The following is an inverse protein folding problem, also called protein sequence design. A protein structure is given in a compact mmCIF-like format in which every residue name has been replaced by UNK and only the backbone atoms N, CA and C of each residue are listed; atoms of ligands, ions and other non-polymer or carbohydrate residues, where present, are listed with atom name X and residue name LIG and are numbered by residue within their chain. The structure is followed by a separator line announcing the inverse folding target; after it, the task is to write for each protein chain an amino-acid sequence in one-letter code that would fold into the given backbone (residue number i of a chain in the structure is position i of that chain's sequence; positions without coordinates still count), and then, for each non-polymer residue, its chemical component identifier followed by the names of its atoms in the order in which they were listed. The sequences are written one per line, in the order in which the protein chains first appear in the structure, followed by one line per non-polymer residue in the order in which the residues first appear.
data_IF_725388823192
#
_entry.id   IF_725388823192
#
_cell.length_a   1.000
_cell.length_b   1.000
_cell.length_c   1.000
_cell.angle_alpha   90.00
_cell.angle_beta   90.00
_cell.angle_gamma   90.00
#
_symmetry.space_group_name_H-M   'P 1'
#
loop_
_entity.id
_entity.type
_entity.pdbx_description
1 polymer ?
#
# COMPACT_ATOMS: atom_id res chain seq x y z
N UNK A 1 -21.77 4.95 13.52
CA UNK A 1 -22.88 5.16 12.64
C UNK A 1 -22.36 5.36 11.09
N UNK A 2 -22.99 4.16 10.40
CA UNK A 2 -22.68 4.32 9.34
C UNK A 2 -23.18 5.07 8.08
N UNK A 3 -23.03 6.21 7.38
CA UNK A 3 -23.94 7.61 6.84
C UNK A 3 -23.45 6.85 5.25
N UNK A 4 -24.36 7.07 4.69
CA UNK A 4 -24.51 6.89 2.81
C UNK A 4 -24.45 8.47 2.48
N UNK A 5 -23.88 8.32 1.77
CA UNK A 5 -23.62 9.46 0.63
C UNK A 5 -24.36 9.63 -0.38
N UNK A 6 -23.38 8.87 -1.60
CA UNK A 6 -23.66 8.48 -2.79
C UNK A 6 -22.89 7.74 -3.43
N UNK A 7 -23.31 7.03 -4.62
CA UNK A 7 -22.79 5.99 -5.49
C UNK A 7 -21.51 6.98 -6.70
N UNK A 8 -22.12 7.79 -6.71
CA UNK A 8 -21.24 8.64 -7.68
C UNK A 8 -19.73 9.33 -7.34
N UNK A 9 -18.64 8.76 -7.89
CA UNK A 9 -17.18 9.55 -7.03
C UNK A 9 -17.07 10.64 -6.90
N UNK A 10 -17.28 11.68 -7.73
CA UNK A 10 -17.17 13.31 -7.28
C UNK A 10 -17.82 13.54 -6.69
N UNK A 11 -19.11 13.07 -6.68
CA UNK A 11 -20.09 13.96 -5.93
C UNK A 11 -19.87 13.38 -4.57
N UNK A 12 -19.53 12.04 -4.13
CA UNK A 12 -18.66 11.49 -2.81
C UNK A 12 -17.76 12.38 -2.25
N UNK A 13 -16.47 12.20 -3.29
CA UNK A 13 -15.83 13.63 -2.81
C UNK A 13 -15.82 15.11 -2.39
N UNK A 14 -16.45 15.77 -3.42
CA UNK A 14 -17.13 16.85 -3.01
C UNK A 14 -17.73 16.90 -1.81
N UNK A 15 -18.77 15.71 -1.21
CA UNK A 15 -19.15 16.08 0.04
C UNK A 15 -18.44 15.48 1.13
N UNK A 16 -17.51 14.40 0.83
CA UNK A 16 -16.59 14.12 1.36
C UNK A 16 -15.71 15.71 2.29
N UNK A 17 -14.91 15.91 1.31
CA UNK A 17 -14.02 17.67 1.60
C UNK A 17 -14.87 18.46 2.26
N UNK A 18 -16.05 18.67 1.84
CA UNK A 18 -16.96 19.31 2.29
C UNK A 18 -17.36 19.56 4.19
N UNK A 19 -17.49 18.00 4.20
CA UNK A 19 -17.00 18.00 5.72
C UNK A 19 -16.29 17.90 6.17
N UNK A 20 -14.91 17.75 5.75
CA UNK A 20 -13.69 17.59 6.16
C UNK A 20 -13.28 19.42 6.79
N UNK A 21 -14.07 20.67 5.59
CA UNK A 21 -12.96 21.64 5.95
C UNK A 21 -14.38 22.24 7.17
N UNK A 22 -15.88 21.92 7.50
CA UNK A 22 -16.73 22.26 8.22
C UNK A 22 -16.28 21.57 9.55
N UNK A 23 -16.05 20.17 9.55
CA UNK A 23 -16.10 19.18 10.92
C UNK A 23 -14.69 19.25 11.19
N UNK A 24 -13.39 19.74 10.95
CA UNK A 24 -11.96 19.94 10.70
C UNK A 24 -11.93 18.88 11.91
N UNK A 25 -11.83 17.51 11.36
CA UNK A 25 -11.16 16.55 11.91
C UNK A 25 -9.94 16.47 12.57
N UNK A 26 -9.85 16.05 13.95
CA UNK A 26 -8.13 15.84 14.13
C UNK A 26 -7.53 14.78 13.69
N UNK A 27 -7.94 13.91 12.84
CA UNK A 27 -7.40 12.69 11.90
C UNK A 27 -8.04 12.11 10.79
N UNK A 28 -7.34 11.72 9.38
CA UNK A 28 -8.45 11.31 8.74
C UNK A 28 -7.41 10.06 8.41
N UNK A 29 -8.74 9.59 7.77
CA UNK A 29 -7.50 8.32 7.55
C UNK A 29 -8.23 7.76 6.17
N UNK A 30 -7.43 7.71 4.69
CA UNK A 30 -7.59 7.77 3.71
C UNK A 30 -6.73 6.26 2.88
N UNK A 31 -7.49 5.39 3.60
CA UNK A 31 -7.47 3.52 3.05
C UNK A 31 -8.27 3.30 2.06
N UNK A 32 -7.51 2.89 1.18
CA UNK A 32 -8.34 1.97 0.04
C UNK A 32 -8.21 2.99 -1.47
N UNK A 33 -9.11 2.82 -2.49
CA UNK A 33 -9.02 3.02 -3.72
C UNK A 33 -9.63 4.25 -4.30
N UNK A 34 -9.64 5.41 -4.47
CA UNK A 34 -9.85 6.67 -4.80
C UNK A 34 -9.50 7.22 -5.97
N UNK A 35 -8.98 7.06 -6.97
CA UNK A 35 -8.26 7.19 -8.47
C UNK A 35 -8.19 8.26 -7.93
N UNK A 36 -8.45 9.51 -8.86
CA UNK A 36 -7.85 10.72 -9.03
C UNK A 36 -8.38 11.88 -7.98
N UNK A 37 -9.40 11.07 -7.29
CA UNK A 37 -9.93 12.07 -5.92
C UNK A 37 -9.15 11.53 -5.17
N UNK A 38 -8.16 11.12 -4.35
CA UNK A 38 -6.97 10.74 -3.64
C UNK A 38 -6.93 12.22 -3.66
N UNK A 39 -6.11 12.70 -4.59
CA UNK A 39 -5.53 14.19 -4.05
C UNK A 39 -6.40 15.23 -3.62
N UNK A 40 -7.32 14.94 -4.03
CA UNK A 40 -8.77 15.98 -3.61
C UNK A 40 -9.02 15.92 -2.36
N UNK A 41 -9.09 14.98 -1.76
CA UNK A 41 -9.35 14.58 -0.78
C UNK A 41 -7.90 14.78 0.46
N UNK A 42 -7.25 14.14 -0.15
CA UNK A 42 -5.35 14.34 0.81
C UNK A 42 -5.39 15.52 0.82
N UNK A 43 -5.46 16.55 0.00
CA UNK A 43 -5.12 18.10 0.34
C UNK A 43 -5.86 19.03 0.85
N UNK A 44 -7.43 18.36 0.94
CA UNK A 44 -8.52 19.08 1.79
C UNK A 44 -8.65 19.28 2.68
N UNK A 45 -8.05 17.57 3.59
CA UNK A 45 -8.22 17.27 4.40
C UNK A 45 -6.86 17.88 5.51
N UNK A 46 -5.37 18.24 4.45
CA UNK A 46 -4.55 18.43 4.98
C UNK A 46 -4.71 20.19 5.30
N UNK A 47 -5.24 20.98 4.27
CA UNK A 47 -5.66 22.53 4.69
C UNK A 47 -6.90 22.59 5.69
N UNK A 48 -6.99 21.48 6.14
CA UNK A 48 -8.32 21.66 7.64
C UNK A 48 -6.96 21.28 8.97
N UNK A 49 -5.31 21.10 8.43
CA UNK A 49 -4.62 20.57 9.91
C UNK A 49 -4.61 19.28 10.56
N UNK A 50 -5.45 18.44 10.21
CA UNK A 50 -5.86 17.24 10.40
C UNK A 50 -4.47 16.30 10.07
N UNK A 51 -4.10 15.48 11.33
CA UNK A 51 -2.72 14.47 10.51
C UNK A 51 -3.54 13.41 10.14
N UNK A 52 -3.15 12.55 8.75
CA UNK A 52 -3.62 11.92 7.78
C UNK A 52 -2.34 10.83 7.39
N UNK A 53 -3.34 9.94 7.32
CA UNK A 53 -2.62 8.27 7.30
C UNK A 53 -3.37 7.64 6.35
N UNK A 54 -2.69 7.65 5.30
CA UNK A 54 -3.25 7.28 3.82
C UNK A 54 -2.37 5.35 3.69
N UNK A 55 -3.27 4.46 2.78
CA UNK A 55 -2.91 3.57 2.83
C UNK A 55 -3.16 2.63 1.14
N UNK A 56 -2.51 2.43 0.51
CA UNK A 56 -2.67 2.34 -1.16
C UNK A 56 -1.87 1.52 -1.58
N UNK A 57 -2.04 0.02 -2.44
CA UNK A 57 -1.12 -1.09 -3.16
C UNK A 57 -0.93 -0.24 -4.93
N UNK A 58 -1.50 0.63 -4.96
CA UNK A 58 -1.80 1.18 -6.57
C UNK A 58 -0.97 2.08 -6.77
N UNK A 59 0.06 1.82 -7.32
CA UNK A 59 1.27 2.99 -7.66
C UNK A 59 0.64 4.26 -8.55
N UNK A 60 -0.30 4.27 -9.01
CA UNK A 60 -0.81 5.46 -9.39
C UNK A 60 -1.55 6.73 -9.07
N UNK A 61 -1.97 6.08 -7.19
CA UNK A 61 -2.81 6.94 -6.98
C UNK A 61 -1.54 6.82 -5.77
N UNK A 62 -0.34 6.42 -5.04
CA UNK A 62 0.31 6.37 -4.07
C UNK A 62 1.03 7.53 -3.80
N UNK A 63 1.89 8.39 -5.64
CA UNK A 63 2.38 9.47 -5.11
C UNK A 63 1.58 10.37 -4.71
N UNK A 64 0.32 10.86 -4.55
CA UNK A 64 -0.33 12.02 -4.43
C UNK A 64 -0.79 11.49 -2.70
N UNK A 65 -0.83 10.39 -2.32
CA UNK A 65 -1.06 10.37 -0.84
C UNK A 65 0.72 10.81 -0.34
N UNK A 66 1.64 10.15 -0.73
CA UNK A 66 2.70 10.49 -0.36
C UNK A 66 3.50 11.79 -0.44
N UNK A 67 2.89 12.61 -1.49
CA UNK A 67 3.02 14.45 -1.40
C UNK A 67 2.25 15.27 -0.61
N UNK A 68 1.36 14.32 0.37
CA UNK A 68 0.27 15.06 1.10
C UNK A 68 -0.16 14.95 2.01
N UNK A 69 -0.26 13.50 2.60
CA UNK A 69 -0.16 13.20 4.07
C UNK A 69 1.11 12.60 4.70
N UNK A 70 0.63 12.70 6.17
CA UNK A 70 1.47 12.62 6.70
C UNK A 70 2.39 10.93 6.74
N UNK A 71 1.41 10.31 6.65
CA UNK A 71 1.75 8.43 6.86
C UNK A 71 1.33 8.28 5.65
N UNK A 72 2.20 7.22 4.87
CA UNK A 72 1.12 6.72 3.93
C UNK A 72 1.55 5.04 3.35
N UNK A 73 0.86 4.26 3.92
CA UNK A 73 1.48 2.96 3.78
C UNK A 73 1.12 2.33 2.55
N UNK A 74 2.47 1.86 1.91
CA UNK A 74 2.81 1.73 0.75
C UNK A 74 2.72 0.11 0.21
N UNK A 75 1.54 -0.41 -0.66
CA UNK A 75 1.78 -1.95 -0.86
C UNK A 75 1.52 -2.57 0.07
N UNK A 76 2.34 -3.52 0.59
CA UNK A 76 2.68 -4.58 1.28
C UNK A 76 2.64 -4.34 2.78
N UNK A 77 2.55 -2.81 3.29
CA UNK A 77 2.85 -2.10 4.29
C UNK A 77 1.03 -2.07 4.90
N UNK A 78 0.19 -1.85 3.61
CA UNK A 78 -1.30 -1.76 3.94
C UNK A 78 -1.97 -3.06 4.14
N UNK A 79 -1.52 -4.68 3.83
CA UNK A 79 -2.09 -5.56 3.97
C UNK A 79 -1.18 -6.01 5.21
N UNK A 80 0.09 -5.85 5.91
CA UNK A 80 0.40 -5.89 7.11
C UNK A 80 -0.41 -5.21 7.95
N UNK A 81 -0.74 -3.94 7.54
CA UNK A 81 -1.03 -2.97 9.00
C UNK A 81 -1.88 -4.05 9.40
N UNK A 82 -3.20 -4.31 9.08
CA UNK A 82 -4.13 -4.94 9.48
C UNK A 82 -4.07 -6.41 10.02
N UNK A 83 -2.97 -7.37 9.35
CA UNK A 83 -2.37 -8.59 10.32
C UNK A 83 -1.29 -8.27 11.75
N UNK A 84 -0.77 -6.73 11.88
CA UNK A 84 -0.35 -6.15 13.03
C UNK A 84 -1.17 -5.90 14.05
N UNK A 85 -2.43 -5.00 13.67
CA UNK A 85 -3.16 -4.41 14.78
C UNK A 85 -4.12 -5.93 15.42
N UNK A 86 -4.58 -6.51 14.28
CA UNK A 86 -5.64 -7.63 14.94
C UNK A 86 -4.79 -9.13 15.22
N UNK A 87 -3.47 -8.66 15.18
CA UNK A 87 -2.34 -10.24 15.69
C UNK A 87 -2.90 -11.87 15.61
N UNK A 88 -3.41 -11.91 14.44
CA UNK A 88 -4.24 -12.61 13.98
C UNK A 88 -2.81 -13.65 12.75
N UNK A 89 -2.67 -15.05 13.83
CA UNK A 89 -1.58 -15.65 13.04
C UNK A 89 -2.00 -16.33 11.84
N UNK A 90 -2.81 -16.53 11.34
CA UNK A 90 -2.70 -16.86 10.14
C UNK A 90 -2.43 -15.80 9.15
N UNK A 91 -2.76 -14.73 8.92
CA UNK A 91 -2.45 -13.35 8.28
C UNK A 91 -0.87 -13.18 8.56
N UNK A 92 -0.38 -13.18 9.67
CA UNK A 92 0.74 -12.83 10.44
C UNK A 92 1.84 -14.15 9.92
N UNK A 93 1.29 -15.36 9.86
CA UNK A 93 2.10 -16.50 9.32
C UNK A 93 2.43 -16.65 7.67
N UNK A 94 1.22 -15.96 7.07
CA UNK A 94 1.38 -15.69 5.61
C UNK A 94 2.26 -14.98 5.40
N UNK A 95 2.17 -14.11 5.81
CA UNK A 95 3.58 -12.44 4.85
C UNK A 95 4.77 -13.04 5.83
N UNK A 96 4.89 -13.74 6.71
CA UNK A 96 6.28 -13.80 7.44
C UNK A 96 6.80 -15.18 6.32
N UNK A 97 6.25 -16.46 5.64
CA UNK A 97 6.34 -16.88 4.76
C UNK A 97 6.66 -16.09 3.09
N UNK A 98 6.03 -15.46 2.79
CA UNK A 98 6.24 -14.52 2.29
C UNK A 98 7.54 -13.69 1.83
N UNK A 99 7.73 -13.63 2.65
CA UNK A 99 8.95 -12.51 3.34
C UNK A 99 10.50 -13.49 3.02
N UNK A 100 10.34 -15.00 3.66
CA UNK A 100 10.91 -16.13 3.77
C UNK A 100 11.29 -16.64 2.04
N UNK A 101 9.88 -17.28 1.47
CA UNK A 101 10.10 -17.46 0.06
C UNK A 101 10.81 -16.36 -0.79
N UNK A 102 10.33 -15.26 -0.54
CA UNK A 102 11.03 -14.22 -1.19
C UNK A 102 12.64 -13.73 -1.22
N UNK A 103 12.93 -13.75 0.23
CA UNK A 103 14.47 -14.26 0.64
C UNK A 103 15.21 -15.14 0.05
N UNK A 104 14.41 -16.27 -0.17
CA UNK A 104 15.35 -17.51 -0.94
C UNK A 104 15.20 -17.06 -2.33
N UNK A 105 14.09 -17.07 -3.07
CA UNK A 105 14.64 -16.57 -4.05
C UNK A 105 15.38 -15.26 -4.69
N UNK A 106 15.69 -14.38 -4.26
CA UNK A 106 16.51 -13.11 -3.90
C UNK A 106 18.15 -14.10 -3.75
N UNK A 107 18.49 -14.78 -2.73
CA UNK A 107 19.49 -15.57 -3.13
C UNK A 107 20.10 -16.25 -4.06
N UNK A 108 18.70 -17.36 -4.55
CA UNK A 108 19.43 -18.18 -5.26
C UNK A 108 19.46 -17.76 -6.73
N UNK A 109 18.58 -16.37 -7.27
CA UNK A 109 19.23 -15.41 -8.14
C UNK A 109 20.43 -14.85 -8.14
N UNK A 110 21.02 -14.21 -6.91
CA UNK A 110 22.26 -13.94 -6.77
C UNK A 110 23.03 -14.97 -7.19
N UNK A 111 23.09 -16.11 -6.92
CA UNK A 111 23.54 -17.22 -6.62
C UNK A 111 23.99 -17.09 -8.23
N UNK A 112 22.95 -17.69 -8.33
CA UNK A 112 23.02 -17.94 -9.98
C UNK A 112 23.74 -17.02 -10.82
N UNK A 113 23.49 -15.72 -10.67
CA UNK A 113 24.11 -14.59 -11.39
C UNK A 113 25.81 -14.60 -11.20
N UNK A 114 26.20 -14.94 -9.57
CA UNK A 114 27.63 -14.85 -9.98
C UNK A 114 28.07 -16.61 -10.65
N UNK A 115 27.47 -17.56 -10.21
CA UNK A 115 27.93 -18.90 -10.83
C UNK A 115 28.28 -18.86 -12.13
N UNK A 116 27.15 -18.69 -12.97
CA UNK A 116 26.97 -18.22 -14.17
C UNK A 116 27.77 -17.22 -14.80
N UNK A 117 28.50 -15.88 -14.34
CA UNK A 117 29.52 -14.58 -14.59
C UNK A 117 30.57 -15.97 -14.83
N UNK A 118 30.86 -16.83 -13.83
CA UNK A 118 32.12 -17.73 -13.74
C UNK A 118 32.10 -18.53 -15.10
N UNK A 119 31.37 -18.88 -15.45
CA UNK A 119 31.45 -19.66 -16.45
C UNK A 119 30.91 -21.17 -16.54
N UNK A 120 30.47 -21.02 -15.17
CA UNK A 120 30.01 -22.24 -14.43
C UNK A 120 28.29 -22.94 -14.85
N UNK A 121 27.99 -23.55 -16.00
CA UNK A 121 26.60 -23.72 -16.29
C UNK A 121 25.45 -24.59 -16.02
N UNK A 122 26.16 -24.79 -14.92
CA UNK A 122 25.54 -26.62 -14.30
C UNK A 122 24.49 -26.03 -13.05
N UNK A 123 24.46 -24.92 -12.52
CA UNK A 123 23.21 -24.22 -11.93
C UNK A 123 22.69 -23.59 -12.40
N UNK A 124 22.15 -23.04 -13.54
CA UNK A 124 21.29 -22.27 -14.51
C UNK A 124 20.52 -24.26 -15.35
N UNK A 125 21.51 -24.68 -15.38
CA UNK A 125 20.87 -25.92 -16.16
C UNK A 125 19.72 -26.75 -15.36
N UNK A 126 19.91 -26.84 -13.99
CA UNK A 126 18.52 -26.89 -13.10
C UNK A 126 17.63 -26.87 -13.34
N UNK A 127 17.71 -25.05 -13.56
CA UNK A 127 16.37 -24.76 -13.83
C UNK A 127 15.69 -24.57 -15.06
N UNK A 128 16.28 -24.79 -15.68
CA UNK A 128 15.56 -25.68 -17.11
C UNK A 128 14.56 -27.06 -17.09
N UNK A 129 13.15 -26.19 -17.54
CA UNK A 129 12.48 -27.22 -17.87
C UNK A 129 12.77 -27.72 -19.26
N UNK A 130 12.53 -29.17 -19.12
CA UNK A 130 12.05 -30.04 -20.19
C UNK A 130 11.50 -29.22 -21.65
#
# INVERSE_FOLDING_TARGET
MVNYITYDQFAFTAAVSARMTREKPAAIFLIGYFFAESLILAETGQSTGAIQIAGQADPTQLPFFVATCDYTLIGEELYAASAYLTREPVLLGSMRAQDIAKGLVIVLGIAGIVVTSLGLTWFPDLFKTK
#
